data_IF_094579219115
#
_entry.id   IF_094579219115
#
_cell.length_a   1.000
_cell.length_b   1.000
_cell.length_c   1.000
_cell.angle_alpha   90.00
_cell.angle_beta   90.00
_cell.angle_gamma   90.00
#
_symmetry.space_group_name_H-M   'P 1'
#
loop_
_entity.id
_entity.type
_entity.pdbx_description
1 polymer ?
#
# COMPACT_ATOMS: atom_id res chain seq x y z
N UNK A 1 57.08 -27.33 10.78
CA UNK A 1 56.82 -26.35 10.22
C UNK A 1 55.34 -27.14 10.52
N UNK A 2 54.88 -27.32 11.79
CA UNK A 2 53.09 -27.76 11.81
C UNK A 2 52.39 -26.84 12.69
N UNK A 3 52.38 -25.55 12.78
CA UNK A 3 51.45 -24.67 13.15
C UNK A 3 51.01 -23.85 12.21
N UNK A 4 49.84 -24.20 11.09
CA UNK A 4 49.37 -23.04 10.52
C UNK A 4 48.13 -23.29 9.69
N UNK A 5 48.01 -25.04 9.70
CA UNK A 5 46.69 -25.33 9.02
C UNK A 5 45.51 -25.67 9.96
N UNK A 6 45.24 -25.43 10.92
CA UNK A 6 44.47 -25.87 11.81
C UNK A 6 43.31 -24.53 12.32
N UNK A 7 43.82 -23.33 12.23
CA UNK A 7 42.92 -21.74 12.66
C UNK A 7 42.16 -21.37 11.59
N UNK A 8 42.23 -21.90 10.51
CA UNK A 8 41.32 -21.77 9.06
C UNK A 8 39.84 -22.30 9.44
N UNK A 9 39.63 -23.16 10.05
CA UNK A 9 38.65 -24.02 10.24
C UNK A 9 37.10 -23.83 10.93
N UNK A 10 37.26 -23.09 11.88
CA UNK A 10 36.52 -22.72 13.26
C UNK A 10 35.74 -21.65 12.96
N UNK A 11 35.62 -20.72 12.00
CA UNK A 11 34.82 -19.42 12.22
C UNK A 11 33.99 -19.46 10.77
N UNK A 12 33.39 -20.56 10.45
CA UNK A 12 32.12 -20.39 9.91
C UNK A 12 31.04 -20.36 10.68
N UNK A 13 30.72 -19.60 11.53
CA UNK A 13 29.46 -19.54 12.14
C UNK A 13 28.62 -19.63 11.57
N UNK A 14 28.10 -21.06 11.29
CA UNK A 14 26.71 -21.50 11.09
C UNK A 14 25.67 -20.45 12.31
N UNK A 15 25.40 -19.85 11.96
CA UNK A 15 24.46 -19.01 11.97
C UNK A 15 23.00 -19.62 12.62
N UNK A 16 23.25 -20.38 13.23
CA UNK A 16 21.66 -21.43 14.41
C UNK A 16 20.65 -20.82 14.00
N UNK A 17 19.51 -20.86 12.89
CA UNK A 17 18.28 -20.26 12.96
C UNK A 17 17.54 -20.60 14.29
N UNK A 18 17.75 -19.78 15.22
CA UNK A 18 17.19 -19.62 16.70
C UNK A 18 15.52 -19.82 16.63
N UNK A 19 14.65 -20.66 16.43
CA UNK A 19 13.50 -20.37 16.76
C UNK A 19 13.05 -19.32 17.96
N UNK A 20 12.06 -18.24 17.41
CA UNK A 20 11.25 -18.01 17.46
C UNK A 20 10.45 -18.82 19.30
N UNK A 21 10.42 -17.49 20.34
CA UNK A 21 9.30 -18.12 20.90
C UNK A 21 7.96 -17.42 21.04
N UNK A 22 7.19 -18.29 21.88
CA UNK A 22 5.53 -17.50 21.49
C UNK A 22 5.72 -15.96 21.82
N UNK A 23 6.52 -15.96 22.96
CA UNK A 23 6.54 -14.09 23.51
C UNK A 23 7.25 -13.13 22.47
N UNK A 24 8.57 -13.47 22.34
CA UNK A 24 9.11 -13.24 21.08
C UNK A 24 8.21 -13.12 19.73
N UNK A 25 7.12 -14.08 19.37
CA UNK A 25 6.23 -13.66 18.36
C UNK A 25 5.35 -12.66 18.49
N UNK A 26 4.81 -12.85 19.62
CA UNK A 26 3.70 -11.80 20.10
C UNK A 26 4.36 -10.39 20.13
N UNK A 27 5.23 -9.98 20.35
CA UNK A 27 6.13 -8.82 21.05
C UNK A 27 6.48 -8.54 19.27
N UNK A 28 6.53 -8.95 18.49
CA UNK A 28 7.11 -9.01 16.77
C UNK A 28 5.96 -8.33 16.45
N UNK A 29 4.60 -9.08 16.66
CA UNK A 29 3.30 -8.72 16.10
C UNK A 29 3.37 -7.12 16.55
N UNK A 30 2.84 -7.41 18.17
CA UNK A 30 2.65 -5.57 18.49
C UNK A 30 3.53 -4.30 18.05
N UNK A 31 5.01 -4.68 17.90
CA UNK A 31 5.57 -4.06 17.35
C UNK A 31 5.76 -3.48 15.92
N UNK A 32 5.11 -4.60 15.46
CA UNK A 32 4.70 -4.28 13.78
C UNK A 32 3.33 -3.80 13.70
N UNK A 33 2.19 -4.02 14.32
CA UNK A 33 1.39 -3.01 14.11
C UNK A 33 1.15 -1.76 14.57
N UNK A 34 2.03 -1.64 16.26
CA UNK A 34 2.20 0.22 16.41
C UNK A 34 2.70 0.82 15.59
N UNK A 35 4.00 0.26 14.85
CA UNK A 35 4.77 1.27 13.87
C UNK A 35 3.88 1.37 12.75
N UNK A 36 2.86 0.73 12.05
CA UNK A 36 1.98 0.83 11.30
C UNK A 36 1.46 2.66 11.09
N UNK A 37 2.04 3.34 9.88
CA UNK A 37 1.49 4.23 9.51
C UNK A 37 -0.22 4.37 9.29
N UNK A 38 -0.76 5.41 9.72
CA UNK A 38 -2.92 5.14 9.92
C UNK A 38 -3.00 6.22 9.09
N UNK A 39 -1.83 7.27 8.62
CA UNK A 39 -2.29 8.15 8.01
C UNK A 39 -0.94 8.86 7.22
N UNK A 40 -1.06 9.78 6.23
CA UNK A 40 -0.16 9.62 5.26
C UNK A 40 -0.67 10.90 4.17
N UNK A 41 0.07 12.06 3.90
CA UNK A 41 -0.19 13.36 3.18
C UNK A 41 0.69 12.68 1.95
N UNK A 42 -0.17 12.58 0.67
CA UNK A 42 0.28 12.31 -0.68
C UNK A 42 0.03 13.91 -1.53
N UNK A 43 1.03 13.63 -2.32
CA UNK A 43 1.31 15.27 -3.41
C UNK A 43 0.30 14.38 -4.78
N UNK A 44 -0.94 15.18 -4.80
CA UNK A 44 -1.82 14.82 -5.88
C UNK A 44 -1.73 16.08 -7.16
N UNK A 45 -1.54 15.55 -7.80
CA UNK A 45 -1.20 16.71 -9.12
C UNK A 45 -2.58 17.22 -9.20
N UNK A 46 -2.82 18.50 -9.50
CA UNK A 46 -3.74 19.61 -9.60
C UNK A 46 -4.43 20.02 -8.03
N UNK A 47 -4.38 18.75 -7.24
CA UNK A 47 -4.54 19.66 -5.58
C UNK A 47 -4.12 20.21 -5.04
N UNK A 48 -2.70 19.68 -4.95
CA UNK A 48 -1.52 19.42 -3.64
C UNK A 48 -1.61 18.62 -2.99
N UNK A 49 -1.32 18.56 -1.61
CA UNK A 49 -0.94 17.46 -0.64
C UNK A 49 -2.77 17.36 -0.22
N UNK A 50 -2.79 16.39 -0.06
CA UNK A 50 -4.10 15.30 0.61
C UNK A 50 -3.73 14.47 1.57
N UNK A 51 -4.27 14.56 2.82
CA UNK A 51 -4.36 13.57 3.77
C UNK A 51 -4.51 12.23 3.39
N UNK A 52 -4.67 10.97 3.53
CA UNK A 52 -5.41 10.14 3.40
C UNK A 52 -4.42 8.97 4.39
N UNK A 53 -6.03 8.30 5.08
CA UNK A 53 -6.25 7.37 6.01
C UNK A 53 -5.53 5.80 5.21
N UNK A 54 -5.01 5.19 6.30
CA UNK A 54 -4.82 3.98 6.21
C UNK A 54 -6.18 3.21 5.89
N UNK A 55 -6.61 2.35 4.43
CA UNK A 55 -7.71 1.90 4.02
C UNK A 55 -7.44 0.39 4.77
N UNK A 56 -9.07 -0.23 5.19
CA UNK A 56 -8.69 -1.52 5.88
C UNK A 56 -8.24 -2.46 4.65
N UNK A 57 -8.02 -3.75 5.55
CA UNK A 57 -7.22 -4.40 5.07
C UNK A 57 -8.21 -5.21 3.35
N UNK A 58 -9.35 -5.67 4.27
CA UNK A 58 -10.64 -5.61 3.46
C UNK A 58 -11.04 -4.80 1.96
N UNK A 59 -10.80 -3.39 2.23
CA UNK A 59 -10.57 -2.39 0.94
C UNK A 59 -9.07 -2.57 0.31
N UNK A 60 -8.17 -3.12 0.69
CA UNK A 60 -7.04 -3.45 0.13
C UNK A 60 -6.86 -4.66 -0.76
N UNK A 61 -7.62 -5.46 -0.10
CA UNK A 61 -8.00 -7.02 -0.80
C UNK A 61 -8.47 -6.49 -2.25
N UNK A 62 -9.86 -5.88 -1.93
CA UNK A 62 -10.68 -5.57 -2.94
C UNK A 62 -9.71 -4.91 -4.39
N UNK A 63 -9.13 -4.21 -3.70
CA UNK A 63 -8.52 -3.38 -5.00
C UNK A 63 -7.42 -4.07 -5.16
N UNK A 64 -6.61 -4.97 -4.61
CA UNK A 64 -5.53 -6.21 -4.99
C UNK A 64 -6.01 -7.14 -6.08
N UNK A 65 -7.36 -7.58 -5.85
CA UNK A 65 -8.32 -8.57 -6.74
C UNK A 65 -8.75 -7.81 -7.78
N UNK A 66 -9.33 -6.70 -8.10
CA UNK A 66 -9.56 -6.55 -8.99
C UNK A 66 -8.45 -6.02 -9.81
N UNK A 67 -7.56 -5.54 -9.56
CA UNK A 67 -6.39 -5.47 -10.47
C UNK A 67 -5.64 -7.23 -10.62
N UNK A 68 -5.50 -7.73 -10.19
CA UNK A 68 -5.52 -9.57 -10.57
C UNK A 68 -6.40 -9.79 -11.56
N UNK A 69 -7.55 -10.14 -11.41
CA UNK A 69 -8.45 -10.45 -11.77
C UNK A 69 -8.58 -9.33 -13.29
N UNK A 70 -8.10 -8.24 -13.67
CA UNK A 70 -7.92 -7.48 -14.87
C UNK A 70 -7.35 -7.57 -15.49
N UNK A 71 -6.05 -8.43 -15.28
CA UNK A 71 -5.48 -9.05 -16.42
C UNK A 71 -6.22 -10.72 -17.20
N UNK A 72 -6.29 -10.29 -18.68
CA UNK A 72 -6.83 -11.21 -19.50
C UNK A 72 -5.44 -11.76 -19.86
N UNK A 73 -5.57 -13.39 -20.04
CA UNK A 73 -4.43 -14.35 -20.52
C UNK A 73 -4.85 -14.99 -21.45
N UNK A 74 -4.35 -15.24 -22.55
CA UNK A 74 -4.65 -16.50 -23.63
C UNK A 74 -3.97 -17.62 -22.73
N UNK A 75 -4.48 -19.27 -23.67
CA UNK A 75 -4.00 -20.37 -22.97
C UNK A 75 -2.65 -20.81 -22.80
N UNK A 76 -1.69 -19.30 -23.70
CA UNK A 76 -0.14 -19.56 -23.29
C UNK A 76 0.51 -18.76 -22.41
N UNK A 77 -0.60 -18.18 -21.66
CA UNK A 77 0.04 -17.42 -20.12
C UNK A 77 0.34 -15.93 -20.83
N UNK A 78 -0.19 -15.85 -22.33
CA UNK A 78 0.47 -14.10 -22.56
C UNK A 78 -0.42 -13.33 -22.34
N UNK A 79 -0.36 -12.12 -21.61
CA UNK A 79 -1.54 -10.82 -21.40
C UNK A 79 -1.99 -10.54 -22.92
N UNK A 80 -2.97 -10.80 -23.22
CA UNK A 80 -4.29 -10.61 -24.12
C UNK A 80 -4.94 -9.27 -24.25
N UNK A 81 -5.27 -8.69 -22.98
CA UNK A 81 -5.78 -7.51 -22.60
C UNK A 81 -5.93 -7.24 -21.08
N UNK A 82 -6.64 -5.96 -20.85
CA UNK A 82 -6.95 -5.69 -19.31
C UNK A 82 -7.89 -4.93 -19.29
N UNK A 83 -8.94 -5.13 -18.21
CA UNK A 83 -10.23 -4.66 -18.22
C UNK A 83 -9.85 -3.38 -17.14
N UNK A 84 -9.54 -1.87 -17.63
CA UNK A 84 -9.35 -1.29 -16.89
C UNK A 84 -10.49 -0.58 -16.76
N UNK A 85 -11.81 -0.84 -17.16
CA UNK A 85 -13.45 -0.25 -15.64
C UNK A 85 -13.37 -0.90 -14.32
N UNK A 86 -12.76 -2.41 -14.37
CA UNK A 86 -13.07 -3.22 -13.31
C UNK A 86 -11.29 -2.45 -11.70
N UNK A 87 -10.52 -2.10 -12.97
CA UNK A 87 -9.80 -0.98 -12.07
C UNK A 87 -9.49 0.01 -11.24
N UNK A 88 -10.47 0.29 -12.36
CA UNK A 88 -10.85 2.12 -11.48
C UNK A 88 -12.20 2.04 -10.84
N UNK A 89 -12.86 1.20 -11.30
CA UNK A 89 -13.71 0.72 -10.56
C UNK A 89 -13.82 0.40 -8.84
N UNK A 90 -12.74 -0.27 -9.23
CA UNK A 90 -11.98 -1.06 -7.23
C UNK A 90 -11.15 0.56 -6.71
N UNK A 91 -10.42 0.94 -7.90
CA UNK A 91 -9.27 2.42 -7.45
C UNK A 91 -10.61 3.46 -6.63
N UNK A 92 -11.88 3.88 -7.59
CA UNK A 92 -12.81 4.62 -7.31
C UNK A 92 -12.91 4.46 -5.58
N UNK A 93 -13.73 3.27 -5.08
CA UNK A 93 -14.28 3.05 -4.33
C UNK A 93 -12.89 2.91 -2.69
N UNK A 94 -11.54 2.16 -3.22
CA UNK A 94 -10.29 2.37 -2.57
C UNK A 94 -10.02 3.65 -2.24
N UNK A 95 -9.86 4.72 -2.77
CA UNK A 95 -9.60 6.28 -3.06
C UNK A 95 -10.82 6.56 -1.97
N UNK A 96 -11.79 6.24 -2.22
CA UNK A 96 -13.30 7.41 -1.26
C UNK A 96 -12.84 6.71 0.42
N UNK A 97 -13.03 5.48 0.32
CA UNK A 97 -12.57 5.08 1.98
C UNK A 97 -11.01 5.52 2.56
N UNK A 98 -10.44 5.99 1.25
CA UNK A 98 -9.15 6.54 2.20
C UNK A 98 -8.90 8.24 2.19
N UNK A 99 -9.83 8.47 1.80
CA UNK A 99 -9.99 10.17 1.90
C UNK A 99 -11.07 10.81 2.47
N UNK A 100 -10.48 11.10 3.74
CA UNK A 100 -11.36 11.62 4.48
C UNK A 100 -12.26 13.04 4.03
N UNK A 101 -11.90 13.88 3.46
CA UNK A 101 -12.46 14.60 2.67
C UNK A 101 -13.90 14.35 1.28
N UNK A 102 -13.14 13.51 0.72
CA UNK A 102 -14.51 12.62 -0.19
C UNK A 102 -15.74 12.50 0.27
N UNK A 103 -15.43 12.02 1.71
CA UNK A 103 -16.41 11.64 2.56
C UNK A 103 -17.47 12.51 3.26
N UNK A 104 -16.65 14.10 3.14
CA UNK A 104 -17.84 15.25 3.67
C UNK A 104 -18.78 15.54 3.26
N UNK A 105 -19.96 15.43 3.90
CA UNK A 105 -21.23 15.75 3.49
C UNK A 105 -21.15 17.36 2.57
N UNK A 106 -20.42 17.76 3.46
CA UNK A 106 -20.51 19.45 2.68
C UNK A 106 -19.80 19.78 1.28
N UNK A 107 -18.60 18.38 1.21
CA UNK A 107 -18.30 18.35 -0.71
C UNK A 107 -19.25 17.83 -1.35
N UNK A 108 -20.27 16.73 -1.14
CA UNK A 108 -21.09 16.56 -1.28
C UNK A 108 -21.75 17.09 -2.24
N UNK A 109 -22.64 17.95 -0.73
CA UNK A 109 -23.29 18.91 -1.38
C UNK A 109 -23.41 20.27 -2.47
N UNK A 110 -21.55 20.75 -2.12
CA UNK A 110 -21.41 21.66 -2.55
C UNK A 110 -20.97 21.46 -4.31
N UNK A 111 -20.67 20.02 -4.41
CA UNK A 111 -20.40 19.77 -5.57
C UNK A 111 -21.69 19.01 -6.36
N UNK A 112 -22.56 19.06 -5.44
CA UNK A 112 -23.56 18.07 -6.13
C UNK A 112 -23.83 16.75 -6.30
N UNK A 113 -23.52 15.98 -5.73
CA UNK A 113 -22.80 14.12 -5.81
C UNK A 113 -23.67 13.94 -5.24
N UNK A 114 -24.38 13.08 -5.84
CA UNK A 114 -25.36 11.73 -5.40
C UNK A 114 -25.43 10.73 -5.08
N UNK A 115 -24.61 10.22 -5.46
CA UNK A 115 -23.86 8.63 -5.01
C UNK A 115 -22.23 9.32 -4.48
N UNK A 116 -21.93 8.87 -3.12
CA UNK A 116 -20.92 9.40 -1.94
C UNK A 116 -19.71 8.64 -3.18
N UNK A 117 -19.72 7.40 -3.35
CA UNK A 117 -18.54 6.70 -4.13
C UNK A 117 -18.54 7.74 -5.70
N UNK A 118 -18.67 8.33 -6.10
CA UNK A 118 -18.71 9.22 -7.82
C UNK A 118 -17.81 10.28 -7.20
N UNK A 119 -17.61 10.94 -5.76
CA UNK A 119 -16.67 11.79 -5.20
C UNK A 119 -15.35 11.84 -5.45
N UNK A 120 -14.71 10.60 -5.58
CA UNK A 120 -13.48 10.30 -6.41
C UNK A 120 -13.49 10.64 -7.85
N UNK A 121 -14.64 10.11 -8.44
CA UNK A 121 -14.47 10.65 -10.00
C UNK A 121 -14.75 12.01 -10.12
N UNK A 122 -15.09 12.93 -9.26
CA UNK A 122 -15.25 14.04 -9.89
C UNK A 122 -14.32 15.32 -9.15
N UNK A 123 -13.69 14.10 -8.31
CA UNK A 123 -12.40 14.81 -7.98
C UNK A 123 -10.96 15.00 -8.61
N UNK A 124 -10.82 14.19 -9.05
CA UNK A 124 -9.43 13.22 -9.59
C UNK A 124 -9.90 13.19 -11.47
N UNK A 125 -10.92 12.38 -11.94
CA UNK A 125 -10.63 11.93 -13.20
C UNK A 125 -11.27 10.82 -13.31
N UNK A 126 -11.24 10.05 -13.97
CA UNK A 126 -11.31 8.44 -14.26
C UNK A 126 -9.82 8.03 -14.56
N UNK A 127 -9.30 9.11 -15.46
CA UNK A 127 -7.85 8.52 -15.71
C UNK A 127 -6.62 8.20 -14.54
N UNK A 128 -7.16 9.55 -13.74
CA UNK A 128 -6.22 9.27 -12.88
C UNK A 128 -6.49 8.68 -11.35
N UNK A 129 -7.67 7.94 -11.13
CA UNK A 129 -7.66 6.80 -10.21
C UNK A 129 -7.11 5.77 -9.90
N UNK A 130 -6.72 5.00 -11.22
CA UNK A 130 -5.66 3.73 -10.81
C UNK A 130 -4.41 4.39 -10.31
N UNK A 131 -4.37 5.87 -10.33
CA UNK A 131 -2.52 6.18 -10.08
C UNK A 131 -2.51 6.33 -8.92
N UNK A 132 -3.63 7.03 -8.25
CA UNK A 132 -3.84 7.40 -7.09
C UNK A 132 -3.96 6.61 -6.17
N UNK A 133 -4.94 5.23 -6.37
CA UNK A 133 -5.31 4.01 -5.44
C UNK A 133 -3.67 3.71 -5.30
N UNK A 134 -2.96 3.05 -6.63
CA UNK A 134 -1.34 2.73 -6.40
C UNK A 134 -0.62 3.79 -5.66
N UNK A 135 -0.73 4.65 -5.51
CA UNK A 135 0.27 5.64 -4.73
C UNK A 135 -0.45 5.64 -2.96
N UNK A 136 -1.75 5.69 -3.18
CA UNK A 136 -2.15 5.23 -1.53
C UNK A 136 -1.49 3.79 -0.86
N UNK A 137 -1.57 2.39 -2.21
CA UNK A 137 -1.71 0.91 -1.93
C UNK A 137 0.09 1.14 -1.49
N UNK A 138 1.32 2.01 -2.41
CA UNK A 138 2.36 1.64 -2.22
C UNK A 138 2.55 2.92 -1.09
N UNK A 139 2.00 4.07 -0.75
CA UNK A 139 2.24 4.43 0.70
C UNK A 139 2.12 3.55 2.04
N UNK A 140 1.06 2.42 1.78
CA UNK A 140 0.54 1.95 2.81
C UNK A 140 0.82 0.60 3.30
N UNK A 141 1.34 0.35 1.78
CA UNK A 141 1.73 -1.58 1.70
C UNK A 141 3.16 -1.64 2.00
N UNK A 142 4.07 -0.91 1.53
CA UNK A 142 5.31 -1.01 2.39
C UNK A 142 5.43 -0.84 3.58
N UNK A 143 5.68 -2.10 4.05
CA UNK A 143 6.33 -1.78 5.79
C UNK A 143 7.87 -1.70 6.01
N UNK A 144 8.15 -0.33 4.29
CA UNK A 144 9.18 0.01 4.25
C UNK A 144 9.58 1.01 5.86
N UNK A 145 10.31 0.99 7.10
CA UNK A 145 10.79 1.85 7.77
C UNK A 145 10.19 3.08 6.81
N UNK A 146 10.33 4.49 7.02
CA UNK A 146 10.72 5.51 6.67
C UNK A 146 11.89 6.24 7.20
N UNK A 147 12.97 5.69 6.17
CA UNK A 147 14.19 6.09 6.53
C UNK A 147 14.24 7.91 6.13
N UNK A 148 13.93 8.71 6.20
CA UNK A 148 14.62 9.88 6.81
C UNK A 148 13.38 11.17 6.97
N UNK A 149 13.74 11.11 8.33
CA UNK A 149 13.31 12.55 8.99
C UNK A 149 14.81 13.40 7.95
N UNK A 150 14.02 14.24 7.32
CA UNK A 150 14.66 15.60 6.38
C UNK A 150 14.76 16.58 7.78
N UNK A 151 16.05 16.51 8.24
CA UNK A 151 16.58 17.72 8.95
C UNK A 151 16.67 19.11 8.01
N UNK A 152 15.84 19.75 8.33
CA UNK A 152 16.01 21.32 7.79
C UNK A 152 17.55 22.01 7.79
N UNK A 153 18.11 22.41 6.51
CA UNK A 153 19.27 23.20 6.86
C UNK A 153 18.85 24.52 6.90
#
# INVERSE_FOLDING_TARGET
MEKNLKEFDEKQEEKQLKKLSLEEFINQGLERESSRKKEADILIEGWGVITFIKPTEDNLLEFLNAQANAIKMNKNEEIIGTNLRAITEAAKDFIYFSCPFLQNPELHKAWGIQDPLDAPIKAFGVENLPNIANQIKDTFGDGKKTKKKIKNS
#
